data_IF_083377586085
#
_entry.id   IF_083377586085
#
_cell.length_a   1.000
_cell.length_b   1.000
_cell.length_c   1.000
_cell.angle_alpha   90.00
_cell.angle_beta   90.00
_cell.angle_gamma   90.00
#
_symmetry.space_group_name_H-M   'P 1'
#
loop_
_entity.id
_entity.type
_entity.pdbx_description
1 polymer ?
#
# COMPACT_ATOMS: atom_id res chain seq x y z
N UNK A 1 16.97 5.21 -16.64
CA UNK A 1 16.43 4.74 -15.02
C UNK A 1 15.00 4.31 -15.43
N UNK A 2 14.18 2.73 -15.14
CA UNK A 2 12.89 2.72 -15.87
C UNK A 2 12.33 2.39 -13.97
N UNK A 3 11.02 2.95 -13.92
CA UNK A 3 10.00 3.13 -12.73
C UNK A 3 8.95 2.05 -13.25
N UNK A 4 8.77 0.62 -12.57
CA UNK A 4 7.71 -0.73 -12.73
C UNK A 4 6.70 -0.07 -11.27
N UNK A 5 5.55 -0.30 -12.11
CA UNK A 5 4.42 -0.36 -10.65
C UNK A 5 4.73 -1.87 -10.76
N UNK A 6 4.38 -2.29 -9.61
CA UNK A 6 3.98 -3.50 -8.95
C UNK A 6 3.41 -3.93 -8.00
N UNK A 7 2.02 -4.61 -8.13
CA UNK A 7 0.66 -4.61 -7.42
C UNK A 7 0.83 -6.54 -7.11
N UNK A 8 0.92 -6.67 -5.39
CA UNK A 8 0.61 -7.96 -5.22
C UNK A 8 -0.87 -8.35 -4.67
N UNK A 9 -1.49 -8.76 -5.48
CA UNK A 9 -3.07 -9.33 -5.24
C UNK A 9 -3.50 -10.52 -5.16
N UNK A 10 -3.19 -11.16 -4.00
CA UNK A 10 -3.48 -12.73 -3.79
C UNK A 10 -4.62 -13.01 -3.55
N UNK A 11 -5.11 -14.31 -3.94
CA UNK A 11 -6.39 -14.78 -3.43
C UNK A 11 -6.86 -14.95 -2.02
N UNK A 12 -6.07 -15.44 -1.55
CA UNK A 12 -6.84 -15.98 -0.21
C UNK A 12 -6.55 -14.44 1.11
N UNK A 13 -7.87 -13.33 0.96
CA UNK A 13 -7.86 -12.69 1.68
C UNK A 13 -8.83 -13.05 2.35
N UNK A 14 -8.75 -13.37 4.00
CA UNK A 14 -9.43 -14.04 5.01
C UNK A 14 -10.60 -12.70 5.90
N UNK A 15 -9.96 -11.67 6.03
CA UNK A 15 -11.15 -10.80 6.79
C UNK A 15 -12.22 -9.97 5.46
N UNK A 16 -11.83 -10.28 4.47
CA UNK A 16 -12.66 -9.75 3.24
C UNK A 16 -12.91 -11.04 2.04
N UNK A 17 -13.75 -11.36 1.91
CA UNK A 17 -13.50 -12.85 0.80
C UNK A 17 -13.15 -12.05 -0.75
N UNK A 18 -12.67 -12.11 -1.58
CA UNK A 18 -12.08 -11.92 -2.43
C UNK A 18 -11.47 -10.34 -2.63
N UNK A 19 -11.19 -9.66 -1.24
CA UNK A 19 -10.88 -8.60 -1.18
C UNK A 19 -10.05 -7.35 -2.59
N UNK A 20 -9.43 -8.25 -3.41
CA UNK A 20 -8.73 -7.58 -4.14
C UNK A 20 -9.17 -7.18 -5.49
N UNK A 21 -10.18 -7.75 -6.06
CA UNK A 21 -11.30 -8.16 -6.93
C UNK A 21 -12.86 -7.58 -6.43
N UNK A 22 -12.92 -7.16 -5.22
CA UNK A 22 -14.48 -6.45 -4.67
C UNK A 22 -14.72 -4.98 -5.60
N UNK A 23 -15.68 -5.15 -6.03
CA UNK A 23 -16.44 -4.21 -6.55
C UNK A 23 -16.81 -2.68 -6.30
N UNK A 24 -16.03 -1.43 -6.27
CA UNK A 24 -16.65 -0.12 -5.90
C UNK A 24 -16.94 0.16 -7.41
N UNK A 25 -18.23 1.19 -7.14
CA UNK A 25 -18.73 1.56 -8.63
C UNK A 25 -18.50 0.57 -9.94
N UNK A 26 -18.75 -0.58 -10.12
CA UNK A 26 -19.27 -1.35 -10.79
C UNK A 26 -17.85 -2.23 -11.12
N UNK A 27 -16.69 -1.46 -10.73
CA UNK A 27 -15.03 -2.05 -11.51
C UNK A 27 -14.66 -2.38 -9.79
N UNK A 28 -13.67 -3.55 -9.88
CA UNK A 28 -12.60 -3.87 -9.12
C UNK A 28 -12.13 -3.05 -8.80
N UNK A 29 -11.47 -3.48 -7.47
CA UNK A 29 -10.28 -2.54 -6.92
C UNK A 29 -9.37 -2.20 -7.34
N UNK A 30 -8.84 -3.41 -7.90
CA UNK A 30 -7.27 -3.94 -8.51
C UNK A 30 -7.52 -3.31 -9.99
N UNK A 31 -8.94 -3.13 -10.96
CA UNK A 31 -8.72 -2.28 -11.73
C UNK A 31 -8.15 -0.79 -11.73
N UNK A 32 -9.42 -0.35 -10.44
CA UNK A 32 -9.51 0.99 -10.57
C UNK A 32 -7.86 1.94 -9.99
N UNK A 33 -7.27 0.62 -9.44
CA UNK A 33 -5.53 0.89 -9.30
C UNK A 33 -4.90 0.78 -10.84
N UNK A 34 -4.75 -0.43 -11.73
CA UNK A 34 -4.44 -0.37 -12.86
C UNK A 34 -4.41 1.07 -13.56
N UNK A 35 -5.97 1.07 -13.84
CA UNK A 35 -6.52 2.70 -14.44
C UNK A 35 -5.57 3.89 -13.96
N UNK A 36 -5.70 3.96 -13.04
CA UNK A 36 -4.60 5.18 -12.30
C UNK A 36 -3.55 4.88 -12.08
N UNK A 37 -2.55 3.86 -12.39
CA UNK A 37 -1.50 4.24 -12.62
C UNK A 37 -1.37 4.18 -14.00
N UNK A 38 -2.20 3.52 -15.11
CA UNK A 38 -1.87 4.11 -16.68
C UNK A 38 -2.17 5.82 -16.64
N UNK A 39 -2.83 6.09 -16.22
CA UNK A 39 -2.99 7.83 -16.09
C UNK A 39 -1.93 8.45 -15.69
N UNK A 40 -0.81 8.25 -14.84
CA UNK A 40 0.35 8.62 -14.82
C UNK A 40 1.25 9.18 -15.39
N UNK A 41 1.21 8.01 -16.67
CA UNK A 41 2.20 7.73 -17.86
C UNK A 41 3.99 7.55 -17.14
N UNK A 42 4.21 7.54 -15.97
CA UNK A 42 5.53 7.06 -16.03
C UNK A 42 6.18 6.05 -15.95
N UNK A 43 5.19 4.84 -15.49
CA UNK A 43 5.54 3.48 -15.51
C UNK A 43 5.82 2.94 -16.82
N UNK A 44 7.11 2.07 -16.94
CA UNK A 44 7.28 1.43 -17.81
C UNK A 44 6.65 0.57 -18.27
N UNK A 45 6.37 -0.44 -16.92
CA UNK A 45 5.08 -1.49 -17.11
C UNK A 45 4.80 -2.08 -15.56
N UNK A 46 3.83 -2.50 -15.45
CA UNK A 46 2.44 -2.15 -14.58
C UNK A 46 2.26 -3.91 -14.39
N UNK A 47 2.71 -4.61 -13.35
CA UNK A 47 3.02 -5.96 -12.89
C UNK A 47 1.75 -6.59 -12.18
N UNK A 48 1.12 -7.08 -11.93
CA UNK A 48 0.13 -7.92 -11.26
C UNK A 48 1.29 -9.27 -10.84
N UNK A 49 1.03 -9.10 -9.44
CA UNK A 49 1.66 -10.44 -8.86
C UNK A 49 0.22 -11.24 -7.99
N UNK A 50 -0.63 -12.17 -8.52
CA UNK A 50 -1.01 -13.13 -8.10
C UNK A 50 -0.75 -15.05 -7.94
N UNK A 51 -1.76 -15.50 -7.30
CA UNK A 51 -1.72 -16.63 -7.20
C UNK A 51 -2.74 -17.06 -7.80
N UNK A 52 -3.96 -16.12 -8.56
CA UNK A 52 -5.19 -16.59 -8.84
C UNK A 52 -5.12 -16.58 -10.31
N UNK A 53 -5.58 -17.29 -11.34
CA UNK A 53 -6.03 -17.16 -12.49
C UNK A 53 -7.24 -16.25 -12.82
N UNK A 54 -8.24 -16.14 -11.62
CA UNK A 54 -9.16 -14.85 -12.12
C UNK A 54 -8.91 -13.60 -11.78
N UNK A 55 -8.03 -13.64 -11.09
CA UNK A 55 -7.08 -12.34 -10.83
C UNK A 55 -6.42 -11.93 -12.25
N UNK A 56 -5.54 -12.88 -12.23
CA UNK A 56 -4.94 -13.01 -13.54
C UNK A 56 -5.60 -12.22 -14.79
N UNK A 57 -6.54 -12.78 -14.96
CA UNK A 57 -7.49 -12.75 -16.13
C UNK A 57 -8.04 -11.37 -16.38
N UNK A 58 -8.54 -10.75 -15.34
CA UNK A 58 -8.76 -9.35 -15.10
C UNK A 58 -7.88 -8.27 -15.17
N UNK A 59 -6.83 -8.85 -14.16
CA UNK A 59 -5.31 -8.17 -14.63
C UNK A 59 -5.07 -7.41 -16.35
N UNK A 60 -4.64 -8.74 -16.93
CA UNK A 60 -4.19 -8.69 -18.61
C UNK A 60 -5.74 -7.81 -19.11
N UNK A 61 -6.54 -8.31 -18.99
CA UNK A 61 -7.65 -7.62 -19.34
C UNK A 61 -7.63 -6.06 -19.67
N UNK A 62 -7.45 -5.62 -18.15
CA UNK A 62 -6.79 -4.09 -17.35
C UNK A 62 -5.85 -3.48 -18.35
N UNK A 63 -4.82 -4.18 -19.09
CA UNK A 63 -3.51 -4.06 -19.56
C UNK A 63 -2.55 -3.58 -18.60
N UNK A 64 -2.34 -4.50 -17.50
CA UNK A 64 -1.72 -5.15 -16.54
C UNK A 64 -0.40 -6.54 -17.17
N UNK A 65 0.61 -6.81 -17.07
CA UNK A 65 1.04 -7.45 -16.94
C UNK A 65 1.38 -8.84 -16.10
N UNK A 66 1.31 -10.18 -16.22
CA UNK A 66 1.23 -10.71 -14.95
C UNK A 66 1.95 -12.07 -15.51
N UNK A 67 3.43 -12.06 -15.38
CA UNK A 67 4.84 -12.95 -16.10
C UNK A 67 4.36 -14.01 -15.39
N UNK A 68 4.08 -14.25 -14.39
CA UNK A 68 3.28 -16.00 -14.09
C UNK A 68 2.79 -15.89 -12.66
N UNK A 69 2.19 -16.79 -12.34
CA UNK A 69 1.36 -17.38 -11.08
C UNK A 69 2.10 -17.07 -9.90
N UNK A 70 1.92 -16.80 -9.26
CA UNK A 70 2.90 -16.68 -7.82
C UNK A 70 3.04 -17.68 -7.18
N UNK A 71 4.07 -18.14 -6.52
CA UNK A 71 4.53 -19.99 -5.97
C UNK A 71 3.40 -19.84 -4.80
N UNK A 72 2.79 -21.04 -4.36
CA UNK A 72 2.32 -20.99 -3.21
C UNK A 72 2.81 -20.34 -1.41
N UNK A 73 3.94 -20.73 -1.55
CA UNK A 73 4.76 -20.65 -0.18
C UNK A 73 5.44 -18.54 -0.37
N UNK A 74 4.90 -17.79 -1.00
CA UNK A 74 4.75 -16.70 -1.69
C UNK A 74 3.05 -15.28 -1.49
N UNK A 75 1.96 -16.58 -1.52
CA UNK A 75 0.69 -16.88 -1.46
C UNK A 75 0.21 -16.52 0.07
N UNK A 76 1.09 -17.61 1.00
CA UNK A 76 0.61 -17.93 2.38
C UNK A 76 0.36 -16.62 3.03
N UNK A 77 0.26 -16.48 4.37
CA UNK A 77 0.13 -15.08 5.92
C UNK A 77 1.49 -15.19 5.94
N UNK A 78 2.52 -16.40 5.99
CA UNK A 78 4.01 -15.62 6.58
C UNK A 78 4.70 -14.69 5.44
N UNK A 79 4.42 -15.50 4.02
CA UNK A 79 4.91 -14.59 3.19
C UNK A 79 4.68 -13.17 3.58
N UNK A 80 6.27 -12.23 3.28
CA UNK A 80 5.76 -10.52 3.44
C UNK A 80 6.12 -10.00 2.41
N UNK A 81 5.59 -8.75 2.37
CA UNK A 81 5.48 -7.72 1.01
C UNK A 81 6.80 -7.73 0.23
N UNK A 82 8.03 -7.79 1.00
CA UNK A 82 9.44 -7.71 1.18
C UNK A 82 9.46 -9.55 0.04
N UNK A 83 9.23 -10.09 0.72
CA UNK A 83 9.71 -11.64 -0.15
C UNK A 83 9.02 -11.40 -1.61
N UNK A 84 7.78 -11.21 -1.74
CA UNK A 84 6.97 -11.19 -2.79
C UNK A 84 7.61 -10.36 -4.22
N UNK A 85 7.85 -9.35 -3.45
CA UNK A 85 8.37 -8.12 -4.28
C UNK A 85 9.89 -8.49 -4.32
N UNK A 86 10.65 -8.94 -3.80
CA UNK A 86 12.55 -9.68 -3.90
C UNK A 86 12.05 -11.08 -4.91
N UNK A 87 11.57 -11.74 -5.14
CA UNK A 87 11.04 -12.81 -5.77
C UNK A 87 11.21 -12.10 -7.26
N UNK A 88 10.22 -11.21 -7.34
CA UNK A 88 9.76 -10.28 -8.47
C UNK A 88 10.84 -10.02 -9.27
N UNK A 89 12.40 -9.34 -8.14
CA UNK A 89 13.31 -8.17 -8.65
C UNK A 89 13.91 -9.28 -9.14
N UNK A 90 14.39 -10.63 -8.57
CA UNK A 90 15.43 -11.93 -8.95
C UNK A 90 14.96 -11.89 -10.49
N UNK A 91 13.24 -12.35 -10.79
CA UNK A 91 13.17 -12.53 -12.20
C UNK A 91 13.47 -11.84 -12.97
N UNK A 92 13.77 -9.87 -13.03
CA UNK A 92 13.90 -9.16 -13.74
C UNK A 92 15.42 -9.61 -14.26
N UNK A 93 15.84 -9.87 -15.63
CA UNK A 93 17.04 -10.28 -16.20
C UNK A 93 18.01 -9.06 -16.29
N UNK A 94 18.86 -8.66 -15.63
CA UNK A 94 19.54 -7.50 -15.10
C UNK A 94 19.40 -6.63 -16.93
N UNK A 95 19.09 -5.51 -16.68
CA UNK A 95 19.26 -4.18 -17.29
C UNK A 95 20.53 -3.43 -16.98
N UNK A 96 21.14 -2.94 -18.20
CA UNK A 96 22.16 -1.52 -17.64
C UNK A 96 21.32 -0.60 -16.87
N UNK A 97 20.23 -0.77 -16.99
CA UNK A 97 19.64 0.61 -15.95
C UNK A 97 19.16 0.31 -14.54
N UNK A 98 18.93 1.37 -13.72
CA UNK A 98 18.24 1.57 -12.55
C UNK A 98 16.96 0.94 -12.41
N UNK A 99 16.61 0.17 -11.88
CA UNK A 99 14.88 -0.27 -11.52
C UNK A 99 14.10 0.08 -10.36
N UNK A 100 13.71 0.86 -10.31
CA UNK A 100 12.65 1.77 -9.51
C UNK A 100 11.19 0.43 -9.29
N UNK A 101 10.97 0.03 -7.75
CA UNK A 101 9.78 -0.61 -8.10
C UNK A 101 8.76 0.38 -7.19
N UNK A 102 7.82 0.32 -7.80
CA UNK A 102 6.19 1.14 -6.82
C UNK A 102 5.63 0.24 -6.28
N UNK A 103 5.40 -0.25 -5.37
CA UNK A 103 4.46 -0.86 -5.02
C UNK A 103 3.68 -0.36 -4.14
N UNK A 104 2.23 -1.10 -4.72
CA UNK A 104 1.03 0.01 -4.41
C UNK A 104 -0.21 -1.36 -4.19
N UNK A 105 -1.24 -1.24 -3.01
CA UNK A 105 -1.98 -2.09 -2.87
C UNK A 105 -3.54 -2.21 -3.62
N UNK A 106 -3.99 -3.03 -4.09
CA UNK A 106 -5.47 -3.05 -4.66
C UNK A 106 -6.60 -2.56 -3.93
N UNK A 107 -5.98 -2.18 -2.58
CA UNK A 107 -6.61 -1.63 -1.72
C UNK A 107 -7.18 0.09 -1.89
N UNK A 108 -5.45 0.30 -2.37
CA UNK A 108 -5.14 1.66 -2.66
C UNK A 108 -5.63 2.44 -3.58
N UNK A 109 -7.36 2.65 -3.93
CA UNK A 109 -8.16 3.59 -5.35
C UNK A 109 -8.31 4.52 -4.51
N UNK A 110 -7.97 5.84 -3.40
CA UNK A 110 -8.32 6.62 -2.77
C UNK A 110 -6.86 7.75 -3.11
N UNK A 111 -5.53 6.98 -3.65
CA UNK A 111 -4.49 7.10 -3.98
C UNK A 111 -4.94 7.34 -5.17
N UNK A 112 -4.08 9.11 -6.07
CA UNK A 112 -4.71 9.33 -7.30
C UNK A 112 -3.09 9.53 -8.03
N UNK A 113 -3.40 10.04 -9.47
CA UNK A 113 -1.93 10.13 -10.45
C UNK A 113 -0.83 11.41 -9.43
N UNK A 114 -1.46 12.29 -8.80
CA UNK A 114 -0.64 13.58 -8.43
C UNK A 114 -0.05 13.02 -7.03
N UNK A 115 -0.41 12.09 -6.53
CA UNK A 115 0.41 11.36 -5.10
C UNK A 115 1.35 10.34 -5.51
N UNK A 116 1.00 9.89 -5.94
CA UNK A 116 2.03 8.71 -7.34
C UNK A 116 3.34 9.94 -7.44
N UNK A 117 3.06 10.82 -8.21
CA UNK A 117 4.27 11.42 -9.01
C UNK A 117 4.96 12.43 -8.19
N UNK A 118 4.05 13.11 -7.02
CA UNK A 118 5.01 13.26 -5.84
C UNK A 118 5.71 12.22 -5.44
N UNK A 119 5.34 11.31 -4.86
CA UNK A 119 5.92 10.70 -3.93
C UNK A 119 7.30 9.80 -4.89
N UNK A 120 6.69 9.52 -6.24
CA UNK A 120 8.35 9.11 -6.57
C UNK A 120 9.23 10.17 -6.77
N UNK A 121 8.86 11.60 -7.33
CA UNK A 121 9.75 12.37 -7.42
C UNK A 121 10.50 13.13 -6.03
N UNK A 122 9.42 12.54 -4.52
CA UNK A 122 10.21 13.20 -3.53
C UNK A 122 11.51 11.83 -3.38
N UNK A 123 11.33 10.55 -3.92
CA UNK A 123 11.89 9.00 -3.71
C UNK A 123 13.19 9.88 -4.58
N UNK A 124 13.75 10.48 -5.76
CA UNK A 124 14.24 10.57 -6.68
C UNK A 124 15.05 11.68 -6.27
N UNK A 125 14.63 12.52 -4.95
CA UNK A 125 15.44 14.06 -4.74
C UNK A 125 16.84 13.26 -3.65
N UNK A 126 16.61 12.66 -3.18
CA UNK A 126 17.75 11.93 -2.47
C UNK A 126 17.80 10.29 -2.26
N UNK A 127 18.57 9.59 -2.04
CA UNK A 127 19.60 8.27 -2.14
C UNK A 127 18.69 7.64 -0.95
N UNK A 128 17.34 7.16 -1.06
CA UNK A 128 17.00 6.65 -0.15
C UNK A 128 16.52 5.24 -0.34
N UNK A 129 16.76 4.33 1.06
CA UNK A 129 16.10 3.19 0.71
C UNK A 129 15.04 3.18 0.25
N UNK A 130 14.04 3.36 1.06
CA UNK A 130 12.93 3.09 1.00
C UNK A 130 11.51 4.15 0.99
N UNK A 131 10.81 4.29 0.09
CA UNK A 131 10.01 5.68 0.86
C UNK A 131 8.53 4.98 0.90
N UNK A 132 8.35 5.05 2.20
CA UNK A 132 6.26 4.74 2.80
C UNK A 132 5.69 5.47 2.51
N UNK A 133 4.33 5.31 2.23
CA UNK A 133 3.51 6.54 3.26
C UNK A 133 3.18 6.06 4.71
N UNK A 134 2.97 6.99 4.65
CA UNK A 134 2.55 7.02 6.77
C UNK A 134 1.24 8.17 7.09
N UNK A 135 0.62 8.01 8.00
CA UNK A 135 -0.38 8.82 8.83
C UNK A 135 -0.25 8.93 10.11
N UNK A 136 0.12 10.10 10.46
CA UNK A 136 0.03 10.96 11.75
C UNK A 136 -0.91 10.14 12.84
N UNK A 137 -0.55 9.67 14.16
CA UNK A 137 -1.99 9.17 15.00
C UNK A 137 -2.59 10.00 15.35
N UNK A 138 -3.89 10.21 15.47
CA UNK A 138 -4.72 11.31 15.78
C UNK A 138 -4.81 11.73 17.11
N UNK A 139 -4.51 10.19 18.04
CA UNK A 139 -4.21 10.46 19.68
C UNK A 139 -2.92 10.13 20.32
N UNK A 140 -2.16 10.57 20.79
CA UNK A 140 -0.78 10.02 21.30
C UNK A 140 -1.07 8.57 21.63
N UNK A 141 -0.35 7.57 20.94
CA UNK A 141 0.17 6.75 21.38
C UNK A 141 0.46 6.00 22.81
N UNK A 142 1.06 6.57 23.15
CA UNK A 142 1.39 6.59 24.81
C UNK A 142 0.15 6.60 25.60
N UNK A 143 -0.95 7.27 24.97
CA UNK A 143 -2.03 7.36 25.90
C UNK A 143 -3.36 6.11 25.50
N UNK A 144 -2.54 4.70 24.51
CA UNK A 144 -3.71 3.71 24.81
C UNK A 144 -3.06 2.77 25.83
N UNK A 145 -4.14 1.51 26.01
CA UNK A 145 -4.57 1.29 26.77
C UNK A 145 -4.86 0.04 26.62
N UNK A 146 -4.98 -1.09 27.34
CA UNK A 146 -5.48 -2.29 26.78
C UNK A 146 -6.49 -2.65 28.16
N UNK A 147 -7.90 -3.68 27.45
CA UNK A 147 -8.88 -3.88 28.29
C UNK A 147 -8.37 -5.56 28.39
N UNK A 148 -9.04 -5.90 29.51
CA UNK A 148 -9.11 -7.01 29.89
C UNK A 148 -10.22 -7.49 29.51
N UNK A 149 -11.05 -9.17 30.11
CA UNK A 149 -11.80 -9.49 29.19
C UNK A 149 -13.09 -9.18 29.79
N UNK A 150 -13.21 -8.43 31.27
CA UNK A 150 -14.43 -8.07 31.61
C UNK A 150 -14.14 -6.52 30.72
N UNK A 151 -13.54 -6.17 30.28
CA UNK A 151 -13.87 -4.58 29.58
C UNK A 151 -13.61 -3.15 30.60
N UNK A 152 -12.61 -4.13 31.60
CA UNK A 152 -11.71 -2.98 32.24
C UNK A 152 -10.57 -2.85 31.92
N UNK A 153 -9.96 -1.36 32.17
CA UNK A 153 -8.69 -1.39 32.09
C UNK A 153 -7.63 -1.86 32.84
N UNK A 154 -6.21 -2.23 31.86
CA UNK A 154 -5.13 -3.05 32.19
C UNK A 154 -4.27 -2.11 33.48
N UNK A 155 -4.10 -2.09 34.46
CA UNK A 155 -2.89 -0.80 35.01
C UNK A 155 -1.92 -0.94 34.66
N UNK A 156 -0.97 -1.88 34.15
CA UNK A 156 0.12 -1.65 33.06
C UNK A 156 0.67 -0.23 32.09
N UNK A 157 -1.05 0.26 31.92
CA UNK A 157 -0.38 1.45 30.69
C UNK A 157 -1.22 3.19 31.45
N UNK A 158 -1.46 3.00 32.34
CA UNK A 158 -2.20 4.15 33.08
C UNK A 158 -1.15 5.25 33.37
N UNK A 159 0.42 5.26 33.49
CA UNK A 159 0.98 6.29 33.60
C UNK A 159 1.01 7.47 32.68
N UNK A 160 0.69 7.43 31.40
CA UNK A 160 0.67 8.34 30.73
C UNK A 160 -1.06 9.15 30.52
N UNK A 161 -2.01 8.64 31.08
CA UNK A 161 -3.28 9.04 30.77
C UNK A 161 -3.60 10.45 31.17
N UNK A 162 -2.95 10.51 32.60
CA UNK A 162 -3.12 12.23 33.08
C UNK A 162 -1.87 13.06 32.34
N UNK A 163 -1.20 13.09 31.52
CA UNK A 163 -0.66 14.28 30.85
C UNK A 163 -1.15 14.87 30.20
N UNK A 164 -0.95 16.03 29.63
CA UNK A 164 -1.52 16.67 29.00
C UNK A 164 -1.41 16.12 27.32
N UNK A 165 -1.93 16.27 26.52
CA UNK A 165 -1.44 14.97 24.83
C UNK A 165 -0.74 15.98 24.06
N UNK A 166 -0.67 17.35 24.35
CA UNK A 166 0.04 18.29 23.61
C UNK A 166 1.45 18.05 23.56
N UNK A 167 2.02 17.36 25.26
CA UNK A 167 3.52 17.28 25.47
C UNK A 167 3.66 16.04 24.76
N UNK A 168 3.02 15.38 24.14
CA UNK A 168 3.56 14.00 23.53
C UNK A 168 4.29 14.39 21.88
N UNK A 169 5.17 13.61 21.98
CA UNK A 169 5.71 14.06 19.90
C UNK A 169 4.80 13.30 19.69
N UNK A 170 4.57 13.70 18.10
CA UNK A 170 3.94 13.19 17.09
C UNK A 170 4.34 12.01 16.10
N UNK A 171 3.30 11.02 16.55
CA UNK A 171 4.07 9.43 16.56
C UNK A 171 2.68 9.48 14.71
N UNK A 172 3.50 8.22 14.02
CA UNK A 172 3.26 7.93 12.24
C UNK A 172 3.24 6.24 12.30
N UNK A 173 2.43 5.56 12.15
CA UNK A 173 1.96 4.52 11.35
C UNK A 173 2.19 4.13 9.46
N UNK A 174 2.48 2.94 9.30
CA UNK A 174 2.21 2.96 8.14
C UNK A 174 1.09 2.72 7.78
N UNK A 175 1.12 3.36 6.58
CA UNK A 175 -0.73 3.17 6.08
C UNK A 175 -0.74 2.40 4.88
N UNK A 176 -0.20 1.59 4.82
CA UNK A 176 -0.29 0.22 3.63
C UNK A 176 -0.43 0.38 2.44
N UNK A 177 -0.60 1.52 1.77
CA UNK A 177 -1.19 1.99 0.45
C UNK A 177 -0.18 1.60 -0.64
N UNK A 178 1.44 2.34 -0.21
CA UNK A 178 2.53 1.50 -1.22
C UNK A 178 3.65 2.24 -0.65
N UNK A 179 4.58 1.45 -1.28
CA UNK A 179 5.99 1.44 -1.38
C UNK A 179 6.77 1.75 -2.55
N UNK A 180 8.28 2.50 -2.25
CA UNK A 180 9.13 2.58 -3.34
C UNK A 180 10.51 2.34 -2.75
N UNK A 181 11.10 1.58 -3.80
CA UNK A 181 12.38 0.97 -3.72
C UNK A 181 12.98 0.35 -4.76
N UNK A 182 14.94 0.54 -4.43
CA UNK A 182 15.12 0.15 -6.29
C UNK A 182 15.31 -1.25 -5.49
N UNK A 183 15.88 -1.60 -7.11
CA UNK A 183 15.80 -3.40 -7.11
C UNK A 183 16.68 -3.79 -6.36
N UNK A 184 17.55 -3.12 -6.04
CA UNK A 184 18.90 -3.71 -5.11
C UNK A 184 18.62 -3.85 -3.83
N UNK A 185 17.70 -2.35 -3.50
CA UNK A 185 17.49 -2.30 -1.84
C UNK A 185 16.68 -3.52 -1.96
N UNK A 186 15.24 -3.55 -2.74
CA UNK A 186 14.50 -4.96 -2.46
C UNK A 186 14.98 -6.59 -2.42
N UNK A 187 16.03 -6.77 -2.51
CA UNK A 187 16.96 -7.63 -3.12
C UNK A 187 17.58 -7.71 -1.78
N UNK A 188 18.40 -6.75 -1.29
CA UNK A 188 19.69 -6.38 -0.62
C UNK A 188 19.11 -6.51 0.96
N UNK A 189 17.99 -5.69 1.66
CA UNK A 189 17.75 -4.67 2.45
C UNK A 189 16.87 -6.48 3.26
N UNK A 190 16.91 -6.76 4.26
CA UNK A 190 15.99 -7.30 5.15
C UNK A 190 14.59 -7.23 5.30
N UNK A 191 14.02 -5.52 5.44
CA UNK A 191 13.23 -4.96 5.91
C UNK A 191 12.75 -3.19 5.39
N UNK A 192 11.73 -3.06 5.14
CA UNK A 192 11.49 -1.71 4.42
C UNK A 192 11.72 -0.50 5.37
N UNK A 193 11.50 -1.08 6.57
CA UNK A 193 11.78 0.05 8.10
C UNK A 193 13.29 0.48 8.31
N UNK A 194 13.77 1.37 7.86
CA UNK A 194 15.57 1.17 8.05
C UNK A 194 15.59 2.98 8.38
N UNK A 195 17.04 2.80 8.80
CA UNK A 195 17.08 4.32 9.31
C UNK A 195 17.26 5.19 8.24
N UNK A 196 17.39 4.77 6.92
CA UNK A 196 16.87 5.54 5.44
C UNK A 196 15.64 5.49 4.87
N UNK A 197 14.67 5.18 5.68
CA UNK A 197 13.32 5.12 4.54
C UNK A 197 12.95 6.44 4.72
N UNK A 198 12.54 7.07 3.83
CA UNK A 198 11.48 8.06 4.01
C UNK A 198 10.05 7.92 3.70
N UNK A 199 9.17 8.67 4.99
CA UNK A 199 7.94 8.71 5.52
C UNK A 199 7.49 9.67 4.98
N UNK A 200 6.50 9.58 3.55
CA UNK A 200 5.39 10.50 2.88
C UNK A 200 4.37 10.53 3.42
N UNK A 201 4.06 11.24 4.36
CA UNK A 201 2.85 12.01 5.02
C UNK A 201 2.03 12.25 4.14
N UNK A 202 0.43 11.40 4.72
CA UNK A 202 -0.71 11.54 3.48
C UNK A 202 -1.72 11.84 5.10
N UNK A 203 -1.74 12.69 5.98
CA UNK A 203 -2.14 12.64 7.66
C UNK A 203 -2.76 13.58 6.81
N UNK A 204 -3.20 14.61 6.11
CA UNK A 204 -3.99 15.72 5.16
C UNK A 204 -5.26 14.91 4.48
N UNK A 205 -4.77 13.90 3.77
CA UNK A 205 -5.71 13.06 2.85
C UNK A 205 -6.54 12.16 3.16
N UNK A 206 -7.94 11.94 2.74
CA UNK A 206 -8.54 11.30 3.42
C UNK A 206 -8.53 9.63 2.56
N UNK A 207 -7.31 9.07 3.24
CA UNK A 207 -6.92 8.02 2.47
C UNK A 207 -6.88 7.10 3.40
N UNK A 208 -7.53 5.86 3.51
CA UNK A 208 -7.68 4.99 4.39
C UNK A 208 -7.20 3.32 3.93
N UNK A 209 -6.92 2.57 4.81
CA UNK A 209 -6.91 1.33 4.04
C UNK A 209 -8.04 0.62 4.26
N UNK A 210 -7.81 -0.91 3.71
CA UNK A 210 -9.53 -1.84 3.43
C UNK A 210 -9.33 -3.02 4.55
N UNK A 211 -9.14 -3.55 5.52
CA UNK A 211 -8.65 -4.32 6.42
C UNK A 211 -9.82 -5.11 6.74
N UNK A 212 -11.33 -4.53 6.97
CA UNK A 212 -12.33 -5.15 7.94
C UNK A 212 -13.33 -4.52 6.99
N UNK A 213 -15.06 -5.39 6.79
CA UNK A 213 -15.65 -5.22 5.66
C UNK A 213 -16.74 -3.52 6.20
N UNK A 214 -16.11 -2.86 7.50
CA UNK A 214 -16.47 -1.16 7.41
C UNK A 214 -15.88 -0.35 6.63
N UNK A 215 -14.62 -0.88 6.72
CA UNK A 215 -13.61 0.02 6.09
C UNK A 215 -14.14 0.15 4.49
N UNK A 216 -14.41 -0.51 3.56
CA UNK A 216 -15.51 -0.95 2.49
C UNK A 216 -16.03 0.52 2.50
N UNK A 217 -17.31 0.33 3.31
CA UNK A 217 -18.13 1.57 3.30
C UNK A 217 -17.98 2.67 3.32
N UNK A 218 -16.71 3.33 4.34
CA UNK A 218 -15.78 4.10 4.21
C UNK A 218 -15.24 4.44 3.27
N UNK A 219 -14.35 4.02 2.62
CA UNK A 219 -14.11 4.05 1.38
C UNK A 219 -14.79 4.03 0.42
N UNK A 220 -15.51 3.18 0.14
CA UNK A 220 -16.54 3.38 -0.68
C UNK A 220 -17.42 5.33 -1.02
N UNK A 221 -17.69 5.66 0.08
CA UNK A 221 -18.30 6.68 0.03
C UNK A 221 -17.31 7.91 -0.15
N UNK A 222 -16.40 8.13 0.29
CA UNK A 222 -15.25 8.50 -0.34
C UNK A 222 -14.89 8.68 -1.70
N UNK A 223 -14.77 7.70 -2.39
CA UNK A 223 -14.36 7.48 -3.84
C UNK A 223 -15.59 8.06 -4.23
N UNK A 224 -16.64 7.60 -4.17
CA UNK A 224 -17.91 8.33 -5.45
C UNK A 224 -17.87 9.11 -4.59
N UNK A 225 -17.53 10.11 -3.53
CA UNK A 225 -17.97 11.87 -3.16
C UNK A 225 -16.69 12.21 -4.78
N UNK A 226 -15.71 11.90 -4.46
CA UNK A 226 -14.49 11.73 -5.67
C UNK A 226 -14.60 11.84 -6.74
N UNK A 227 -15.31 10.97 -6.97
CA UNK A 227 -15.57 10.96 -8.37
C UNK A 227 -16.68 11.48 -9.20
N UNK A 228 -17.47 12.00 -8.40
CA UNK A 228 -18.65 12.42 -8.66
C UNK A 228 -18.24 14.52 -9.11
N UNK A 229 -17.59 14.73 -8.01
CA UNK A 229 -16.42 16.15 -7.96
C UNK A 229 -15.76 16.35 -9.00
N UNK A 230 -15.12 14.93 -9.84
CA UNK A 230 -14.26 14.91 -11.00
C UNK A 230 -14.87 14.68 -12.08
N UNK A 231 -16.28 14.69 -12.18
CA UNK A 231 -17.18 15.20 -13.51
C UNK A 231 -17.77 15.88 -13.32
N UNK A 232 -17.76 17.07 -12.20
CA UNK A 232 -18.42 18.08 -12.64
C UNK A 232 -17.43 19.46 -13.03
N UNK A 233 -15.87 18.85 -13.40
CA UNK A 233 -14.74 19.83 -13.72
C UNK A 233 -14.76 19.01 -14.87
#
# INVERSE_FOLDING_TARGET
MQIIAFIPARSGSKRIKNKNIFKINRKPLLVHVIEMLKKTNIFKSIIVSTDSSKIKKIALKSGASVPSLRKKSLSDDNATIMDVVKDYCLSIKSPKKKVIIFCIFPTSILINKTLVKRAINKYLEKKYNFLICVRKFNHPIERSFTINKNRIIEKKTLKNLSKNTQSFEKRYFDLGQFYIGSKENWIKKKQIFTNNTYCFDLSAHSIFDIDEPNDLNVVKAIFLKNFKSAEKK
#
